data_IF_225964894722
#
_entry.id   IF_225964894722
#
_cell.length_a   1.000
_cell.length_b   1.000
_cell.length_c   1.000
_cell.angle_alpha   90.00
_cell.angle_beta   90.00
_cell.angle_gamma   90.00
#
_symmetry.space_group_name_H-M   'P 1'
#
loop_
_entity.id
_entity.type
_entity.pdbx_description
1 polymer ?
#
# COMPACT_ATOMS: atom_id res chain seq x y z
N UNK A 1 -6.72 -13.13 -18.30
CA UNK A 1 -7.70 -12.95 -17.12
C UNK A 1 -7.08 -12.77 -16.45
N UNK A 2 -7.45 -11.53 -15.75
CA UNK A 2 -6.47 -10.29 -15.24
C UNK A 2 -6.65 -10.88 -13.52
N UNK A 3 -5.33 -10.52 -13.13
CA UNK A 3 -5.31 -10.56 -11.48
C UNK A 3 -5.51 -9.53 -10.87
N UNK A 4 -6.07 -9.46 -9.49
CA UNK A 4 -6.60 -8.08 -8.54
C UNK A 4 -5.25 -7.59 -8.43
N UNK A 5 -4.61 -6.20 -8.66
CA UNK A 5 -3.82 -5.60 -8.12
C UNK A 5 -3.05 -5.30 -6.44
N UNK A 6 -2.46 -6.38 -6.24
CA UNK A 6 -2.47 -6.35 -4.70
C UNK A 6 -1.73 -5.05 -4.97
N UNK A 7 -1.89 -4.30 -2.94
CA UNK A 7 -1.32 -2.81 -2.95
C UNK A 7 0.51 -3.48 -2.60
N UNK A 8 0.53 -4.19 -2.56
CA UNK A 8 2.51 -4.49 -2.48
C UNK A 8 2.93 -4.18 -3.56
N UNK A 9 2.14 -4.28 -5.24
CA UNK A 9 2.54 -4.26 -6.21
C UNK A 9 2.44 -2.85 -7.19
N UNK A 10 0.90 -2.36 -6.54
CA UNK A 10 0.71 -1.01 -6.74
C UNK A 10 1.42 -0.31 -6.30
N UNK A 11 1.88 -0.21 -5.06
CA UNK A 11 3.02 0.60 -4.19
C UNK A 11 4.14 0.34 -4.05
N UNK A 12 4.59 -0.64 -4.80
CA UNK A 12 5.96 -0.96 -4.94
C UNK A 12 7.13 -0.17 -4.45
N UNK A 13 7.22 1.00 -5.45
CA UNK A 13 8.01 2.02 -5.11
C UNK A 13 7.88 2.92 -3.53
N UNK A 14 6.78 2.99 -3.36
CA UNK A 14 6.67 3.90 -2.08
C UNK A 14 7.31 2.91 -1.15
N UNK A 15 6.60 1.38 -1.13
CA UNK A 15 7.29 0.26 0.16
C UNK A 15 8.69 0.67 0.37
N UNK A 16 9.28 0.51 -1.24
CA UNK A 16 11.12 0.27 -1.18
C UNK A 16 11.60 1.67 -0.69
N UNK A 17 11.08 2.73 -0.71
CA UNK A 17 11.20 3.62 -0.42
C UNK A 17 10.79 4.36 1.46
N UNK A 18 10.82 3.41 1.96
CA UNK A 18 10.08 3.51 2.77
C UNK A 18 8.64 4.41 3.61
N UNK A 19 8.11 4.54 2.36
CA UNK A 19 7.14 5.58 2.56
C UNK A 19 5.61 5.14 2.38
N UNK A 20 4.81 5.57 3.03
CA UNK A 20 3.51 4.78 3.55
C UNK A 20 2.53 5.89 2.57
N UNK A 21 1.91 5.41 1.51
CA UNK A 21 1.08 6.13 1.14
C UNK A 21 0.35 7.45 1.64
N UNK A 22 -0.35 8.47 0.48
CA UNK A 22 -1.59 8.62 1.32
C UNK A 22 -3.29 8.40 1.26
N UNK A 23 -3.79 8.38 2.17
CA UNK A 23 -5.04 7.98 1.99
C UNK A 23 -6.02 8.43 0.39
N UNK A 24 -5.60 9.50 0.25
CA UNK A 24 -5.94 9.85 -1.12
C UNK A 24 -5.31 9.30 -2.42
N UNK A 25 -3.68 8.90 -2.28
CA UNK A 25 -3.54 8.46 -3.30
C UNK A 25 -3.88 6.88 -3.42
N UNK A 26 -4.11 6.26 -2.32
CA UNK A 26 -4.64 4.94 -1.94
C UNK A 26 -6.29 4.72 -2.82
N UNK A 27 -6.76 5.58 -2.73
CA UNK A 27 -8.01 5.98 -3.10
C UNK A 27 -8.27 6.23 -4.74
N UNK A 28 -7.17 6.82 -5.07
CA UNK A 28 -7.27 7.37 -6.33
C UNK A 28 -6.35 6.12 -7.35
N UNK A 29 -5.90 5.63 -6.76
CA UNK A 29 -4.53 4.58 -7.48
C UNK A 29 -5.46 3.71 -7.71
N UNK A 30 -6.41 3.30 -6.31
CA UNK A 30 -6.74 1.80 -6.58
C UNK A 30 -8.32 1.73 -7.00
N UNK A 31 -8.74 3.22 -7.14
CA UNK A 31 -10.33 3.45 -7.39
C UNK A 31 -10.72 2.50 -6.23
N UNK A 32 -11.12 2.95 -4.96
CA UNK A 32 -11.57 2.38 -4.20
C UNK A 32 -11.90 3.34 -3.28
N UNK A 33 -13.27 3.02 -1.96
CA UNK A 33 -13.43 3.92 -1.47
C UNK A 33 -12.31 4.09 -0.22
N UNK A 34 -12.94 5.33 0.75
CA UNK A 34 -12.33 5.44 2.09
C UNK A 34 -11.93 4.20 2.80
N UNK A 35 -12.94 3.61 2.87
CA UNK A 35 -12.67 2.25 4.37
C UNK A 35 -11.35 0.89 3.52
N UNK A 36 -11.64 0.94 2.39
CA UNK A 36 -10.85 -0.20 1.32
C UNK A 36 -9.89 0.58 1.45
N UNK A 37 -9.95 2.12 1.39
CA UNK A 37 -8.16 2.58 0.75
C UNK A 37 -7.47 2.83 2.51
N UNK A 38 -8.39 2.66 3.22
CA UNK A 38 -7.79 2.45 4.93
C UNK A 38 -6.99 1.68 4.83
N UNK A 39 -8.02 0.41 4.75
CA UNK A 39 -7.49 -0.88 4.93
C UNK A 39 -6.54 -1.13 4.41
N UNK A 40 -6.58 -0.60 3.12
CA UNK A 40 -4.92 -1.02 2.06
C UNK A 40 -3.75 -0.27 3.00
N UNK A 41 -4.09 0.85 3.49
CA UNK A 41 -2.94 1.37 3.49
C UNK A 41 -2.71 1.13 4.92
N UNK A 42 -3.18 0.30 6.07
CA UNK A 42 -2.64 -0.07 6.81
C UNK A 42 -2.22 -1.36 6.84
N UNK A 43 -2.56 -2.22 5.17
CA UNK A 43 -1.66 -3.35 4.90
C UNK A 43 0.07 -2.90 4.71
N UNK A 44 -0.16 -1.97 3.99
CA UNK A 44 0.73 -0.94 3.57
C UNK A 44 2.12 -0.70 4.95
N UNK A 45 1.61 -0.19 5.60
CA UNK A 45 1.96 0.32 7.01
C UNK A 45 2.71 -1.08 7.71
N UNK A 46 1.89 -2.23 7.60
CA UNK A 46 2.61 -3.47 8.45
C UNK A 46 3.93 -3.74 7.45
N UNK A 47 3.29 -3.88 6.39
CA UNK A 47 4.56 -4.41 5.70
C UNK A 47 5.91 -3.20 5.93
N UNK A 48 5.71 -2.31 5.95
CA UNK A 48 6.62 -0.82 6.37
C UNK A 48 7.34 -1.53 7.71
N UNK A 49 6.00 -1.93 8.61
CA UNK A 49 6.74 -2.15 9.85
C UNK A 49 7.17 -2.96 10.18
N UNK A 50 7.04 -4.32 9.40
CA UNK A 50 8.17 -5.38 8.96
C UNK A 50 8.79 -5.73 8.53
N UNK A 51 9.36 -4.68 7.64
CA UNK A 51 10.34 -4.80 6.83
C UNK A 51 11.61 -5.03 7.76
N UNK A 52 12.01 -5.89 7.92
CA UNK A 52 13.17 -6.32 8.81
C UNK A 52 14.17 -5.38 8.81
N UNK A 53 14.35 -4.55 8.97
CA UNK A 53 15.33 -3.71 9.32
C UNK A 53 16.03 -4.77 9.21
N UNK A 54 17.29 -5.41 8.25
CA UNK A 54 18.25 -6.00 8.36
C UNK A 54 18.61 -5.53 9.67
N UNK A 55 19.44 -5.81 10.46
CA UNK A 55 20.10 -5.63 11.21
C UNK A 55 21.47 -5.88 11.12
#
# INVERSE_FOLDING_TARGET
MSKPKSPERVFAAEIEAGQLPSLRQVKQTMHVGTDRARAIRDEIAAILQEAPVAA
#
